data_IF_140948315142
#
_entry.id   IF_140948315142
#
_cell.length_a   1.000
_cell.length_b   1.000
_cell.length_c   1.000
_cell.angle_alpha   90.00
_cell.angle_beta   90.00
_cell.angle_gamma   90.00
#
_symmetry.space_group_name_H-M   'P 1'
#
loop_
_entity.id
_entity.type
_entity.pdbx_description
1 polymer ?
#
# COMPACT_ATOMS: atom_id res chain seq x y z
N UNK A 1 -6.07 -4.36 14.87
CA UNK A 1 -5.30 -4.43 13.79
C UNK A 1 -5.68 -3.83 12.84
N UNK A 2 -5.54 -2.70 11.95
CA UNK A 2 -5.87 -2.71 10.78
C UNK A 2 -4.63 -2.25 9.83
N UNK A 3 -4.57 -3.18 8.60
CA UNK A 3 -3.46 -2.94 7.40
C UNK A 3 -3.99 -2.47 6.21
N UNK A 4 -3.08 -1.07 5.92
CA UNK A 4 -2.94 -1.28 4.53
C UNK A 4 -1.74 -1.56 3.51
N UNK A 5 -1.98 -1.60 2.29
CA UNK A 5 -0.81 -2.15 1.51
C UNK A 5 -0.58 -1.44 0.23
N UNK A 6 0.97 -1.55 0.51
CA UNK A 6 1.84 -0.44 -0.76
C UNK A 6 1.36 -1.46 -2.28
N UNK A 7 1.84 -0.31 -3.18
CA UNK A 7 1.45 -1.30 -5.07
C UNK A 7 2.34 -2.08 -5.13
N UNK A 8 3.55 -2.51 -4.67
CA UNK A 8 4.46 -3.38 -5.15
C UNK A 8 4.12 -4.44 -4.81
N UNK A 9 3.44 -4.72 -3.49
CA UNK A 9 2.84 -6.08 -2.82
C UNK A 9 1.89 -6.77 -3.73
N UNK A 10 0.91 -5.86 -3.73
CA UNK A 10 -0.39 -6.02 -4.68
C UNK A 10 0.18 -6.23 -6.32
N UNK A 11 0.94 -5.95 -6.55
CA UNK A 11 1.52 -5.97 -7.85
C UNK A 11 2.08 -7.89 -8.24
N UNK A 12 2.53 -7.90 -6.63
CA UNK A 12 3.54 -9.27 -7.10
C UNK A 12 2.35 -10.34 -6.46
N UNK A 13 1.08 -9.86 -5.93
CA UNK A 13 0.24 -10.64 -5.98
C UNK A 13 -0.79 -10.96 -7.29
N UNK A 14 -0.86 -10.27 -7.87
CA UNK A 14 -1.40 -9.90 -9.53
C UNK A 14 -0.99 -10.36 -10.16
N UNK A 15 0.75 -10.66 -10.21
CA UNK A 15 1.55 -11.28 -11.61
C UNK A 15 2.02 -12.72 -10.75
N UNK A 16 1.21 -13.55 -9.32
CA UNK A 16 1.92 -14.64 -9.41
C UNK A 16 3.56 -14.47 -8.53
N UNK A 17 4.11 -13.60 -8.87
CA UNK A 17 5.41 -13.73 -8.48
C UNK A 17 5.69 -14.38 -6.89
N UNK A 18 5.00 -13.72 -5.82
CA UNK A 18 5.05 -14.43 -4.90
C UNK A 18 3.97 -14.76 -4.01
N UNK A 19 4.23 -16.41 -3.93
CA UNK A 19 2.97 -17.08 -3.83
C UNK A 19 2.98 -17.60 -2.34
N UNK A 20 3.87 -17.05 -1.31
CA UNK A 20 4.24 -16.56 -0.10
C UNK A 20 3.08 -15.11 -0.28
N UNK A 21 3.24 -14.15 -0.54
CA UNK A 21 2.50 -13.18 -0.60
C UNK A 21 1.04 -13.45 -0.76
N UNK A 22 0.11 -14.82 -1.27
CA UNK A 22 -1.18 -14.68 -1.66
C UNK A 22 -1.35 -15.37 -0.43
N UNK A 23 -0.56 -16.41 0.05
CA UNK A 23 -1.15 -17.37 1.11
C UNK A 23 -1.16 -16.18 2.65
N UNK A 24 -0.30 -15.12 2.80
CA UNK A 24 -0.28 -14.61 3.71
C UNK A 24 -1.91 -13.38 3.67
N UNK A 25 -1.94 -13.54 2.62
CA UNK A 25 -3.36 -12.72 2.51
C UNK A 25 -4.34 -13.42 2.78
N UNK A 26 -4.40 -14.79 1.83
CA UNK A 26 -5.33 -15.84 2.37
C UNK A 26 -5.72 -15.66 3.80
N UNK A 27 -4.53 -15.75 4.42
CA UNK A 27 -4.62 -16.07 6.09
C UNK A 27 -5.39 -14.58 6.38
N UNK A 28 -4.95 -13.70 6.43
CA UNK A 28 -5.37 -12.45 6.41
C UNK A 28 -7.13 -12.16 6.71
N UNK A 29 -7.46 -12.91 5.33
CA UNK A 29 -8.61 -12.62 5.13
C UNK A 29 -9.34 -13.93 5.48
N UNK A 30 -8.71 -14.85 6.31
CA UNK A 30 -9.57 -15.98 6.40
C UNK A 30 -9.29 -15.92 8.59
N UNK A 31 -9.08 -14.73 9.09
CA UNK A 31 -8.63 -13.98 9.91
C UNK A 31 -9.42 -12.80 10.66
N UNK A 32 -10.22 -12.28 9.55
CA UNK A 32 -11.03 -11.04 9.00
C UNK A 32 -10.11 -9.96 9.58
N UNK A 33 -9.38 -9.70 9.20
CA UNK A 33 -8.43 -8.58 9.92
C UNK A 33 -8.74 -7.20 8.68
N UNK A 34 -9.25 -6.25 8.99
CA UNK A 34 -9.52 -5.07 8.71
C UNK A 34 -8.37 -4.76 7.40
N UNK A 35 -8.55 -4.91 5.83
CA UNK A 35 -7.78 -4.59 4.77
C UNK A 35 -8.40 -3.45 3.98
N UNK A 36 -7.27 -2.29 3.83
CA UNK A 36 -7.56 -0.79 3.24
C UNK A 36 -6.50 -0.58 1.93
N UNK A 37 -7.50 0.35 1.65
CA UNK A 37 -6.51 0.61 0.05
C UNK A 37 -6.52 2.09 0.04
N UNK A 38 -5.02 2.45 -0.19
CA UNK A 38 -5.48 4.08 -0.71
C UNK A 38 -5.74 4.12 -1.87
N UNK A 39 -6.60 5.05 -1.93
CA UNK A 39 -6.87 5.47 -3.06
C UNK A 39 -5.75 6.02 -4.47
N UNK A 40 -4.58 6.10 -3.91
CA UNK A 40 -3.32 6.35 -4.60
C UNK A 40 -2.56 4.89 -5.53
N UNK A 41 -2.98 3.87 -3.92
CA UNK A 41 -2.16 2.16 -4.57
C UNK A 41 -3.85 2.62 -5.46
N UNK A 42 -4.89 2.19 -5.33
CA UNK A 42 -5.59 1.75 -6.34
C UNK A 42 -5.43 2.37 -7.83
N UNK A 43 -5.13 3.71 -7.63
CA UNK A 43 -4.91 4.33 -9.26
C UNK A 43 -3.52 3.66 -9.79
N UNK A 44 -2.40 3.64 -8.87
CA UNK A 44 -1.64 2.89 -9.43
C UNK A 44 -1.94 1.35 -10.23
N UNK A 45 -2.53 1.00 -9.90
CA UNK A 45 -2.69 -0.19 -10.24
C UNK A 45 -3.49 0.00 -11.43
N UNK A 46 -4.49 0.59 -11.23
CA UNK A 46 -5.32 0.81 -12.45
C UNK A 46 -4.78 1.06 -13.76
N UNK A 47 -3.63 1.81 -13.31
CA UNK A 47 -2.90 2.19 -14.10
C UNK A 47 -2.11 1.45 -15.24
N UNK A 48 -1.71 0.84 -14.33
CA UNK A 48 -0.63 -0.61 -14.78
C UNK A 48 -1.77 -1.49 -15.79
N UNK A 49 -2.90 -1.61 -15.07
CA UNK A 49 -3.97 -2.71 -15.97
C UNK A 49 -4.13 -1.85 -17.52
N UNK A 50 -4.06 -0.27 -17.63
CA UNK A 50 -4.72 0.41 -18.71
C UNK A 50 -3.68 0.35 -19.51
N UNK A 51 -2.41 0.81 -19.10
CA UNK A 51 -1.17 -0.10 -20.30
C UNK A 51 -0.83 -1.13 -20.36
N UNK A 52 -1.13 -2.06 -19.81
CA UNK A 52 -1.02 -3.52 -20.24
C UNK A 52 -1.37 -3.97 -21.51
N UNK A 53 -0.65 -4.96 -22.28
CA UNK A 53 -0.79 -5.66 -23.33
C UNK A 53 -2.40 -6.13 -23.42
N UNK A 54 -3.39 -6.62 -22.42
CA UNK A 54 -4.36 -7.20 -22.50
C UNK A 54 -5.52 -6.43 -21.05
N UNK A 55 -5.60 -5.12 -21.15
CA UNK A 55 -6.58 -4.81 -20.29
C UNK A 55 -7.65 -5.20 -19.71
N UNK A 56 -7.82 -5.85 -20.64
CA UNK A 56 -9.64 -6.35 -20.16
C UNK A 56 -9.76 -7.46 -19.54
N UNK A 57 -8.41 -7.80 -19.24
CA UNK A 57 -8.69 -9.59 -18.72
C UNK A 57 -7.68 -8.90 -17.21
N UNK A 58 -6.49 -7.85 -17.33
CA UNK A 58 -6.16 -7.35 -16.32
C UNK A 58 -6.77 -6.75 -15.27
N UNK A 59 -8.18 -5.96 -16.01
CA UNK A 59 -9.08 -5.35 -15.18
C UNK A 59 -9.45 -6.31 -14.24
N UNK A 60 -9.96 -7.11 -14.77
CA UNK A 60 -10.64 -8.08 -14.18
C UNK A 60 -10.26 -8.82 -13.13
N UNK A 61 -8.86 -9.23 -13.02
CA UNK A 61 -8.20 -9.85 -12.08
C UNK A 61 -8.15 -8.73 -10.89
N UNK A 62 -7.02 -7.03 -11.30
CA UNK A 62 -7.36 -6.63 -10.21
C UNK A 62 -8.47 -5.91 -9.53
N UNK A 63 -9.47 -5.93 -10.15
CA UNK A 63 -10.78 -5.78 -9.69
C UNK A 63 -11.11 -6.92 -8.35
N UNK A 64 -11.27 -8.16 -8.83
CA UNK A 64 -11.29 -9.27 -7.89
C UNK A 64 -9.95 -9.12 -6.72
N UNK A 65 -9.18 -8.76 -7.16
CA UNK A 65 -8.04 -8.54 -5.60
C UNK A 65 -8.54 -7.29 -4.68
N UNK A 66 -9.01 -6.30 -5.58
CA UNK A 66 -9.14 -5.13 -4.90
C UNK A 66 -10.48 -5.33 -3.88
N UNK A 67 -11.68 -6.12 -4.35
CA UNK A 67 -12.48 -6.73 -3.62
C UNK A 67 -12.04 -7.07 -1.99
N UNK A 68 -11.56 -7.50 -2.26
CA UNK A 68 -11.13 -7.75 -0.74
C UNK A 68 -10.57 -6.88 0.00
N UNK A 69 -10.27 -5.62 -0.05
CA UNK A 69 -9.52 -4.43 0.35
C UNK A 69 -10.98 -3.39 0.57
N UNK A 70 -11.07 -2.37 1.77
CA UNK A 70 -11.83 -1.50 2.07
C UNK A 70 -10.54 -0.20 1.56
N UNK A 71 -11.30 0.42 -0.04
CA UNK A 71 -10.83 1.55 -0.82
C UNK A 71 -10.87 2.69 0.24
N UNK A 72 -10.11 3.26 0.21
CA UNK A 72 -9.74 4.09 1.66
C UNK A 72 -9.64 6.29 0.73
N UNK A 73 -10.39 6.87 0.97
CA UNK A 73 -10.52 8.14 0.39
C UNK A 73 -9.46 8.79 0.58
N UNK A 74 -8.38 9.53 0.05
CA UNK A 74 -7.44 10.33 0.91
C UNK A 74 -7.78 11.73 1.16
N UNK A 75 -7.91 12.41 2.22
CA UNK A 75 -8.50 13.57 2.71
C UNK A 75 -7.47 14.61 3.29
N UNK A 76 -7.85 15.16 3.91
CA UNK A 76 -7.37 16.54 4.05
C UNK A 76 -6.35 16.42 5.73
N UNK A 77 -7.03 15.26 6.30
CA UNK A 77 -6.20 14.62 7.07
C UNK A 77 -4.85 14.05 6.67
N UNK A 78 -5.24 13.15 5.98
CA UNK A 78 -4.31 12.67 5.13
C UNK A 78 -2.93 13.24 4.73
N UNK A 79 -3.70 14.89 4.26
CA UNK A 79 -2.66 15.93 3.69
C UNK A 79 -1.73 16.26 4.94
N UNK A 80 -2.16 16.62 5.87
CA UNK A 80 -1.49 17.47 6.49
C UNK A 80 -0.77 16.07 7.43
N UNK A 81 -0.87 14.99 7.40
CA UNK A 81 -0.15 13.98 8.05
C UNK A 81 1.51 13.95 7.07
N UNK A 82 0.83 14.07 5.64
CA UNK A 82 1.97 13.57 4.16
C UNK A 82 2.67 14.83 4.76
N UNK A 83 2.68 16.06 4.72
CA UNK A 83 2.72 17.46 5.04
C UNK A 83 4.44 17.37 5.90
N UNK A 84 3.36 17.16 6.86
CA UNK A 84 4.62 16.84 8.00
C UNK A 84 5.61 15.85 8.30
N UNK A 85 4.89 14.50 7.52
CA UNK A 85 6.24 13.22 7.19
C UNK A 85 7.25 13.92 6.39
N UNK A 86 6.60 14.46 5.41
CA UNK A 86 7.68 14.83 4.36
C UNK A 86 9.08 16.29 5.02
N UNK A 87 7.99 17.41 5.23
CA UNK A 87 9.05 18.09 6.08
C UNK A 87 10.05 17.60 7.31
N UNK A 88 9.45 16.31 7.80
CA UNK A 88 10.45 16.02 8.73
C UNK A 88 12.06 15.10 7.90
N UNK A 89 11.53 14.34 6.88
CA UNK A 89 12.31 13.50 5.65
C UNK A 89 13.24 15.02 5.49
N UNK A 90 12.68 15.36 4.97
CA UNK A 90 13.57 16.88 4.12
C UNK A 90 14.94 17.44 5.16
N UNK A 91 14.03 17.62 6.19
CA UNK A 91 15.18 18.01 7.61
C UNK A 91 16.26 16.96 7.71
N UNK A 92 16.07 15.98 7.70
CA UNK A 92 17.06 14.88 8.18
C UNK A 92 17.49 14.24 6.37
N UNK A 93 17.42 15.19 5.32
CA UNK A 93 18.29 14.59 3.69
C UNK A 93 17.69 12.51 3.59
N UNK A 94 16.54 12.38 3.91
CA UNK A 94 16.35 11.18 3.81
C UNK A 94 14.70 11.44 3.02
N UNK A 95 14.49 11.89 2.10
CA UNK A 95 13.62 11.67 0.81
C UNK A 95 13.12 10.42 0.56
N UNK A 96 11.82 10.06 0.70
CA UNK A 96 10.76 9.19 0.04
C UNK A 96 10.47 9.33 -1.67
N UNK A 97 9.79 8.52 -2.35
CA UNK A 97 8.81 9.24 -3.49
C UNK A 97 7.83 9.64 -2.93
N UNK A 98 7.48 10.23 -3.86
CA UNK A 98 6.25 11.07 -3.84
C UNK A 98 4.41 10.69 -3.14
N UNK A 99 4.79 9.30 -3.70
CA UNK A 99 3.66 8.28 -3.71
C UNK A 99 3.74 7.03 -2.69
N UNK A 100 4.83 7.26 -2.53
CA UNK A 100 4.89 6.62 -1.30
C UNK A 100 4.53 7.14 0.09
N UNK A 101 4.76 8.61 0.25
CA UNK A 101 4.95 9.57 1.08
C UNK A 101 2.79 9.98 1.28
N UNK A 102 2.04 9.91 0.68
CA UNK A 102 1.27 9.73 0.32
C UNK A 102 0.57 8.62 0.95
N UNK A 103 0.83 7.60 0.56
CA UNK A 103 0.49 6.30 1.36
C UNK A 103 0.95 6.08 2.80
N UNK A 104 1.77 6.52 3.41
CA UNK A 104 2.53 6.66 4.49
C UNK A 104 1.96 7.48 4.95
N UNK A 105 1.50 8.77 4.84
CA UNK A 105 0.41 9.89 5.06
C UNK A 105 -0.13 9.91 5.51
N UNK A 106 -1.33 8.61 4.90
CA UNK A 106 -2.83 8.09 5.19
C UNK A 106 -2.60 7.13 6.30
N UNK A 107 -1.52 6.16 6.15
CA UNK A 107 -1.62 4.92 7.06
C UNK A 107 -0.47 5.40 8.22
N UNK A 108 -0.40 6.38 8.51
CA UNK A 108 0.32 7.10 10.20
C UNK A 108 -1.03 7.92 10.17
N UNK A 109 -1.85 9.11 9.59
CA UNK A 109 -2.95 9.75 10.10
C UNK A 109 -4.26 8.48 10.62
N UNK A 110 -4.30 7.26 9.96
CA UNK A 110 -5.32 6.38 10.21
C UNK A 110 -4.96 5.61 11.42
N UNK A 111 -3.84 4.99 11.60
CA UNK A 111 -3.16 4.29 12.35
C UNK A 111 -2.89 2.90 12.15
N UNK A 112 -3.29 2.89 10.66
CA UNK A 112 -2.77 1.65 10.26
C UNK A 112 -1.56 1.30 9.94
N UNK A 113 -1.14 -0.19 10.19
CA UNK A 113 0.23 -1.00 9.61
C UNK A 113 0.12 -0.61 8.17
N UNK A 114 1.24 -0.62 7.42
CA UNK A 114 1.32 -0.62 6.18
C UNK A 114 2.08 -1.94 5.80
N UNK A 115 1.83 -2.78 5.06
CA UNK A 115 2.44 -3.51 4.36
C UNK A 115 3.16 -3.68 3.39
N UNK A 116 4.31 -3.74 3.14
CA UNK A 116 4.98 -3.45 2.32
C UNK A 116 6.40 -4.48 1.87
N UNK A 117 7.10 -4.30 0.67
CA UNK A 117 7.91 -5.28 0.51
C UNK A 117 9.36 -3.95 0.26
N UNK A 118 9.22 -2.98 0.28
CA UNK A 118 9.94 -2.17 0.68
C UNK A 118 10.20 -1.16 1.83
N UNK A 119 10.16 -2.29 3.12
CA UNK A 119 10.42 -1.90 4.45
C UNK A 119 11.74 -0.49 4.55
N UNK A 120 12.55 -0.27 3.79
CA UNK A 120 13.85 0.35 4.04
C UNK A 120 13.37 1.92 3.53
N UNK A 121 12.91 1.62 2.97
CA UNK A 121 12.22 3.41 2.03
C UNK A 121 11.21 3.93 3.64
N UNK A 122 10.45 3.05 3.43
CA UNK A 122 8.93 3.16 5.11
C UNK A 122 9.41 3.44 6.18
N UNK A 123 10.63 2.55 6.57
CA UNK A 123 11.30 2.97 7.40
C UNK A 123 11.93 4.42 8.19
N UNK A 124 12.44 4.74 7.21
CA UNK A 124 12.16 6.51 7.21
C UNK A 124 11.46 6.99 7.97
N UNK A 125 10.29 6.70 7.92
CA UNK A 125 8.88 7.53 8.53
C UNK A 125 8.92 7.42 10.11
N UNK A 126 8.73 7.92 10.79
CA UNK A 126 8.80 7.97 11.99
C UNK A 126 7.11 7.90 12.33
N UNK A 127 7.04 6.78 13.14
CA UNK A 127 5.29 6.85 13.90
C UNK A 127 4.77 6.04 13.01
N UNK A 128 5.28 5.26 11.33
CA UNK A 128 4.59 4.65 10.91
C UNK A 128 4.89 2.99 11.06
N UNK A 129 3.96 2.31 11.57
CA UNK A 129 4.10 0.70 11.54
C UNK A 129 4.09 0.11 10.28
N UNK A 130 4.91 -0.38 10.17
CA UNK A 130 5.32 -1.53 9.06
C UNK A 130 5.41 -2.81 9.59
N UNK A 131 5.05 -3.97 7.90
CA UNK A 131 5.19 -5.46 8.69
C UNK A 131 5.53 -5.58 6.87
N UNK A 132 6.68 -5.99 6.98
CA UNK A 132 7.81 -6.59 5.76
C UNK A 132 7.22 -7.80 5.46
N UNK A 133 7.02 -7.57 4.20
CA UNK A 133 6.52 -8.87 3.67
C UNK A 133 7.61 -9.97 3.07
N UNK A 134 8.97 -9.51 3.10
CA UNK A 134 10.14 -10.05 2.82
C UNK A 134 10.43 -10.87 3.83
N UNK A 135 9.87 -10.59 4.47
CA UNK A 135 10.38 -11.04 6.31
C UNK A 135 9.58 -12.60 6.28
N UNK A 136 10.01 -13.21 7.24
CA UNK A 136 9.23 -14.45 7.37
C UNK A 136 7.41 -14.16 8.81
#
# INVERSE_FOLDING_TARGET
>A
MSLSFDTCVLIDILRGRRPDFRERLRLLLAAEVPLHLCTFVFHELMYGVEVSARPDFQRERAIEVCEFFKTADWTAEDAWATARLRARLRTRGEPIGAIDALIAGQATARGWTLVTSNAREFARVEGLDIQDWNQP
#
